data_IF_432348992902
#
_entry.id   IF_432348992902
#
_cell.length_a   1.000
_cell.length_b   1.000
_cell.length_c   1.000
_cell.angle_alpha   90.00
_cell.angle_beta   90.00
_cell.angle_gamma   90.00
#
_symmetry.space_group_name_H-M   'P 1'
#
loop_
_entity.id
_entity.type
_entity.pdbx_description
1 polymer ?
#
# COMPACT_ATOMS: atom_id res chain seq x y z
N UNK A 1 12.71 11.16 7.25
CA UNK A 1 11.13 10.44 6.68
C UNK A 1 11.05 10.15 8.23
N UNK A 2 9.64 11.09 8.31
CA UNK A 2 8.70 10.67 9.46
C UNK A 2 8.42 9.34 9.42
N UNK A 3 7.62 8.83 10.51
CA UNK A 3 7.12 7.33 10.84
C UNK A 3 5.56 7.70 11.54
N UNK A 4 5.34 6.81 11.74
CA UNK A 4 3.96 6.52 12.61
C UNK A 4 3.89 5.03 12.93
N UNK A 5 3.24 4.80 13.82
CA UNK A 5 3.32 3.68 14.85
C UNK A 5 1.62 3.13 14.29
N UNK A 6 2.18 1.79 13.92
CA UNK A 6 1.00 0.60 13.28
C UNK A 6 1.18 -0.53 14.22
N UNK A 7 -0.03 -0.68 14.84
CA UNK A 7 0.01 -1.37 16.22
C UNK A 7 1.56 -2.15 16.72
N UNK A 8 2.20 -2.78 16.95
CA UNK A 8 3.81 -2.92 17.57
C UNK A 8 5.13 -2.77 16.16
N UNK A 9 4.51 -1.87 15.05
CA UNK A 9 5.28 -1.42 13.98
C UNK A 9 5.53 -0.16 13.92
N UNK A 10 6.57 0.33 13.08
CA UNK A 10 7.03 1.64 13.25
C UNK A 10 6.89 1.97 11.26
N UNK A 11 6.18 2.63 11.00
CA UNK A 11 6.54 2.26 9.50
C UNK A 11 6.52 3.63 8.57
N UNK A 12 7.32 4.10 7.85
CA UNK A 12 7.31 5.44 7.34
C UNK A 12 5.95 5.72 6.80
N UNK A 13 5.98 7.37 6.88
CA UNK A 13 4.79 7.80 6.14
C UNK A 13 4.58 7.96 4.52
N UNK A 14 5.59 7.82 4.01
CA UNK A 14 5.49 7.12 2.48
C UNK A 14 6.20 5.52 2.67
N UNK A 15 5.63 4.98 2.03
CA UNK A 15 5.97 3.29 1.81
C UNK A 15 6.70 2.50 0.38
N UNK A 16 6.71 1.81 0.08
CA UNK A 16 7.11 1.82 -1.42
C UNK A 16 6.52 0.04 -1.38
N UNK A 17 5.29 0.71 -2.36
CA UNK A 17 4.96 -0.32 -3.27
C UNK A 17 5.44 -1.46 -4.14
N UNK A 18 5.56 -2.60 -4.02
CA UNK A 18 6.27 -3.57 -4.40
C UNK A 18 6.39 -4.27 -5.61
N UNK A 19 4.29 -3.92 -6.06
CA UNK A 19 3.72 -4.57 -7.70
C UNK A 19 4.63 -4.83 -8.64
N UNK A 20 5.63 -3.53 -8.99
CA UNK A 20 6.63 -3.37 -10.42
C UNK A 20 7.68 -4.69 -10.55
N UNK A 21 8.18 -5.29 -9.58
CA UNK A 21 8.89 -5.86 -8.99
C UNK A 21 8.96 -7.10 -9.87
N UNK A 22 10.00 -7.97 -10.47
CA UNK A 22 9.56 -9.22 -11.17
C UNK A 22 8.43 -8.72 -12.64
N UNK A 23 7.77 -7.72 -12.80
CA UNK A 23 7.08 -7.63 -13.82
C UNK A 23 7.38 -6.42 -14.96
N UNK A 24 8.24 -5.38 -14.23
CA UNK A 24 8.26 -3.77 -14.80
C UNK A 24 9.88 -3.56 -14.36
N UNK A 25 10.49 -4.20 -13.32
CA UNK A 25 11.81 -3.88 -13.09
C UNK A 25 12.39 -5.49 -12.63
N UNK A 26 13.41 -5.84 -13.16
CA UNK A 26 14.31 -6.63 -13.10
C UNK A 26 14.97 -6.83 -11.77
N UNK A 27 15.85 -7.67 -11.35
CA UNK A 27 16.25 -7.35 -9.65
C UNK A 27 17.16 -6.91 -9.90
N UNK A 28 18.32 -6.62 -10.85
CA UNK A 28 19.12 -5.23 -10.56
C UNK A 28 18.48 -4.05 -10.30
N UNK A 29 17.79 -3.63 -11.37
CA UNK A 29 16.49 -2.55 -11.02
C UNK A 29 15.42 -2.44 -9.57
N UNK A 30 15.50 -3.83 -8.99
CA UNK A 30 14.55 -3.93 -7.49
C UNK A 30 15.78 -3.58 -6.95
N UNK A 31 17.20 -3.63 -6.62
CA UNK A 31 17.90 -3.51 -5.94
C UNK A 31 18.48 -2.30 -5.77
N UNK A 32 18.27 -1.52 -6.78
CA UNK A 32 18.51 0.04 -7.04
C UNK A 32 17.37 1.10 -6.75
N UNK A 33 16.28 0.04 -6.38
CA UNK A 33 14.88 0.63 -6.04
C UNK A 33 14.76 1.24 -4.55
N UNK A 34 15.42 -0.64 -4.10
CA UNK A 34 15.00 -0.85 -2.71
C UNK A 34 16.61 -0.16 -2.11
N UNK A 35 17.61 -0.17 -2.64
CA UNK A 35 18.59 0.91 -2.08
C UNK A 35 18.39 2.15 -2.20
N UNK A 36 17.18 2.75 -3.08
CA UNK A 36 17.16 4.16 -2.61
C UNK A 36 15.80 4.33 -1.81
N UNK A 37 14.88 3.87 -1.24
CA UNK A 37 13.90 4.11 -0.47
C UNK A 37 14.75 3.98 0.92
N UNK A 38 15.71 3.00 1.14
CA UNK A 38 16.56 2.78 2.37
C UNK A 38 17.56 4.06 2.64
N UNK A 39 17.82 4.37 1.68
CA UNK A 39 18.60 5.74 1.58
C UNK A 39 17.64 7.16 1.72
N UNK A 40 16.47 7.18 1.78
CA UNK A 40 15.56 8.38 1.77
C UNK A 40 15.07 8.17 2.64
N UNK A 41 14.82 7.06 3.88
CA UNK A 41 14.25 6.47 5.22
C UNK A 41 12.87 6.15 4.76
N UNK A 42 12.41 5.37 3.82
CA UNK A 42 11.58 4.73 3.62
C UNK A 42 11.92 3.40 4.45
N UNK A 43 10.84 2.71 5.22
CA UNK A 43 11.82 1.16 6.00
C UNK A 43 10.31 0.64 5.58
N UNK A 44 8.84 0.62 4.84
CA UNK A 44 8.29 0.47 4.77
C UNK A 44 7.55 -0.21 2.93
N UNK A 45 8.06 -1.80 3.35
CA UNK A 45 7.92 -2.33 1.76
C UNK A 45 6.41 -3.15 1.71
N UNK A 46 5.82 -2.77 1.25
CA UNK A 46 4.60 -3.74 0.69
C UNK A 46 4.39 -4.55 -0.45
N UNK A 47 4.95 -5.88 -0.45
CA UNK A 47 4.44 -6.95 -1.48
C UNK A 47 3.08 -8.29 -1.43
N UNK A 48 3.53 -9.08 -2.35
CA UNK A 48 2.22 -9.83 -2.06
C UNK A 48 3.21 -11.15 -3.15
N UNK A 49 2.41 -12.39 -2.19
CA UNK A 49 2.71 -13.78 -3.04
C UNK A 49 2.47 -13.98 -4.45
N UNK A 50 1.64 -12.81 -5.02
CA UNK A 50 1.04 -12.77 -6.33
C UNK A 50 1.75 -11.93 -7.47
N UNK A 51 2.36 -10.65 -6.91
CA UNK A 51 3.26 -9.98 -7.72
C UNK A 51 4.47 -10.58 -8.35
N UNK A 52 4.65 -10.72 -9.45
CA UNK A 52 5.27 -11.05 -10.46
C UNK A 52 5.37 -12.48 -10.50
N UNK A 53 4.52 -13.11 -9.91
CA UNK A 53 4.21 -14.65 -9.78
C UNK A 53 5.22 -15.36 -8.71
N UNK A 54 5.28 -14.18 -7.52
CA UNK A 54 6.02 -14.43 -6.32
C UNK A 54 7.70 -13.90 -6.56
N UNK A 55 7.83 -13.59 -7.76
CA UNK A 55 9.83 -12.63 -8.11
C UNK A 55 9.26 -11.27 -7.34
N UNK A 56 8.39 -11.11 -7.14
CA UNK A 56 8.71 -9.26 -6.28
C UNK A 56 9.10 -9.42 -5.05
N UNK A 57 8.57 -11.20 -4.19
CA UNK A 57 9.25 -11.56 -2.95
C UNK A 57 10.39 -11.85 -3.23
N UNK A 58 11.16 -12.35 -3.60
CA UNK A 58 12.27 -13.49 -3.86
C UNK A 58 13.41 -11.78 -4.52
N UNK A 59 13.28 -10.99 -5.14
CA UNK A 59 13.60 -9.78 -6.03
C UNK A 59 14.21 -8.89 -4.45
N UNK A 60 12.99 -8.67 -3.89
CA UNK A 60 13.12 -8.11 -2.07
C UNK A 60 13.21 -8.75 -1.10
N UNK A 61 13.50 -10.27 -1.30
CA UNK A 61 14.35 -11.28 -0.11
C UNK A 61 16.20 -10.61 -0.25
N UNK A 62 16.14 -10.86 -1.78
CA UNK A 62 17.63 -10.54 -2.17
C UNK A 62 18.20 -9.53 -1.81
N UNK A 63 17.21 -7.80 -1.91
CA UNK A 63 17.74 -6.73 -2.22
C UNK A 63 17.99 -6.45 -0.73
N UNK A 64 17.27 -7.05 0.55
CA UNK A 64 17.17 -7.24 1.72
C UNK A 64 18.55 -7.70 2.19
N UNK A 65 19.00 -8.48 1.98
CA UNK A 65 19.90 -9.14 2.59
C UNK A 65 20.92 -8.97 3.29
N UNK A 66 21.50 -9.09 4.49
CA UNK A 66 22.27 -8.14 5.60
C UNK A 66 21.97 -6.77 6.00
N UNK A 67 20.23 -6.52 5.80
CA UNK A 67 19.85 -5.44 5.89
C UNK A 67 18.45 -5.25 6.53
N UNK A 68 17.78 -6.58 6.36
CA UNK A 68 16.70 -6.84 6.92
C UNK A 68 16.14 -6.16 8.13
N UNK A 69 16.54 -6.10 9.01
CA UNK A 69 16.32 -5.08 10.43
C UNK A 69 15.87 -3.56 10.02
N UNK A 70 16.23 -3.48 8.38
CA UNK A 70 15.99 -2.32 8.38
C UNK A 70 14.46 -1.84 7.84
N UNK A 71 14.32 -2.83 7.47
CA UNK A 71 12.79 -2.91 6.70
C UNK A 71 11.81 -3.17 7.66
N UNK A 72 10.56 -2.74 7.39
CA UNK A 72 8.75 -3.44 7.70
C UNK A 72 8.61 -3.98 6.91
N UNK A 73 8.81 -5.22 6.85
CA UNK A 73 8.27 -6.06 5.55
C UNK A 73 7.03 -6.20 5.65
N UNK A 74 6.04 -5.96 4.63
CA UNK A 74 4.57 -6.18 4.87
C UNK A 74 4.27 -7.34 3.52
N UNK A 75 3.77 -8.42 3.42
CA UNK A 75 3.48 -9.62 2.49
C UNK A 75 1.94 -9.82 2.50
N UNK A 76 1.21 -10.34 1.34
CA UNK A 76 0.11 -10.40 1.61
C UNK A 76 -0.39 -12.19 0.90
N UNK A 77 -1.39 -12.91 1.08
CA UNK A 77 -1.94 -13.90 0.75
C UNK A 77 -3.25 -13.97 0.42
N UNK A 78 -3.84 -15.06 -0.60
CA UNK A 78 -5.16 -15.15 -0.99
C UNK A 78 -5.56 -14.47 -1.77
N UNK A 79 -4.70 -13.79 -2.61
CA UNK A 79 -4.67 -12.95 -4.05
C UNK A 79 -3.81 -13.33 -5.34
N UNK A 80 -4.57 -12.84 -6.44
CA UNK A 80 -4.55 -13.13 -7.48
C UNK A 80 -5.15 -14.33 -8.19
N UNK A 81 -5.99 -14.08 -9.02
CA UNK A 81 -6.88 -15.14 -9.53
C UNK A 81 -8.41 -15.00 -9.57
N UNK A 82 -9.54 -15.35 -10.25
CA UNK A 82 -10.88 -15.97 -10.13
C UNK A 82 -11.04 -16.16 -8.72
N UNK A 83 -12.16 -15.31 -7.95
CA UNK A 83 -12.16 -15.41 -6.43
C UNK A 83 -11.49 -16.23 -5.78
N UNK A 84 -10.61 -16.29 -4.83
CA UNK A 84 -9.57 -17.51 -3.99
C UNK A 84 -10.43 -18.36 -3.18
N UNK A 85 -11.13 -19.16 -3.67
CA UNK A 85 -12.06 -20.41 -2.97
C UNK A 85 -10.68 -21.26 -2.26
N UNK A 86 -10.78 -21.12 -0.86
CA UNK A 86 -10.05 -21.88 0.37
C UNK A 86 -9.30 -21.37 0.64
N UNK A 87 -8.36 -19.89 0.32
CA UNK A 87 -7.25 -19.33 0.50
C UNK A 87 -7.26 -18.81 1.65
N UNK A 88 -8.39 -18.65 2.25
CA UNK A 88 -8.60 -18.03 3.89
C UNK A 88 -8.48 -19.39 4.82
N UNK A 89 -8.13 -20.35 4.38
CA UNK A 89 -8.19 -21.29 5.62
C UNK A 89 -6.94 -21.38 6.31
N UNK A 90 -6.57 -21.96 7.35
CA UNK A 90 -5.65 -22.03 8.37
C UNK A 90 -4.42 -22.93 7.69
N UNK A 91 -4.81 -23.79 6.29
CA UNK A 91 -4.07 -24.68 5.86
C UNK A 91 -2.94 -24.43 4.70
N UNK A 92 -3.96 -23.32 4.04
CA UNK A 92 -3.37 -22.41 3.02
C UNK A 92 -2.69 -20.97 3.41
N UNK A 93 -3.17 -20.54 4.34
CA UNK A 93 -2.32 -19.01 4.97
C UNK A 93 -1.02 -20.21 5.13
N UNK A 94 -0.69 -20.62 6.24
CA UNK A 94 0.71 -21.58 6.65
C UNK A 94 1.10 -21.81 5.71
N UNK A 95 0.81 -22.67 4.57
CA UNK A 95 1.24 -22.76 3.39
C UNK A 95 1.90 -21.83 2.55
N UNK A 96 1.33 -20.23 2.21
CA UNK A 96 1.35 -19.53 1.74
C UNK A 96 2.11 -18.53 2.30
N UNK A 97 2.27 -18.20 3.36
CA UNK A 97 3.29 -17.88 4.99
C UNK A 97 4.45 -18.33 4.26
N UNK A 98 4.77 -20.16 4.64
CA UNK A 98 5.89 -20.31 4.45
C UNK A 98 6.58 -20.71 3.55
N UNK A 99 6.25 -20.27 1.91
CA UNK A 99 6.52 -20.46 0.97
C UNK A 99 7.21 -18.36 0.39
N UNK A 100 5.91 -17.48 1.28
CA UNK A 100 6.81 -16.27 1.17
C UNK A 100 8.10 -16.26 2.23
N UNK A 101 7.73 -16.81 3.17
CA UNK A 101 9.61 -16.76 3.83
C UNK A 101 10.30 -17.21 3.15
N UNK A 102 10.59 -18.27 2.86
CA UNK A 102 11.23 -18.85 1.64
C UNK A 102 12.03 -17.66 0.36
N UNK A 103 11.02 -17.17 -0.22
CA UNK A 103 11.53 -16.08 -0.85
C UNK A 103 11.90 -14.96 -0.99
N UNK A 104 11.44 -14.69 0.25
CA UNK A 104 11.66 -13.24 0.89
C UNK A 104 13.28 -13.58 2.09
N UNK A 105 13.50 -15.08 1.77
CA UNK A 105 14.92 -15.18 2.56
C UNK A 105 14.79 -14.70 4.31
N UNK A 106 13.80 -14.91 4.79
CA UNK A 106 13.24 -14.65 6.18
C UNK A 106 12.38 -15.30 7.28
N UNK A 107 13.03 -15.42 8.31
CA UNK A 107 12.50 -16.58 9.70
C UNK A 107 10.79 -16.08 9.56
N UNK A 108 11.21 -14.53 9.64
CA UNK A 108 9.25 -13.62 9.66
C UNK A 108 8.97 -12.83 8.89
N UNK A 109 7.76 -12.06 8.51
CA UNK A 109 7.10 -10.68 8.37
C UNK A 109 6.92 -9.72 9.40
N UNK A 110 6.86 -8.62 8.92
CA UNK A 110 6.27 -7.80 9.99
C UNK A 110 4.88 -7.69 9.93
N UNK A 111 4.19 -7.20 8.81
CA UNK A 111 2.57 -7.30 8.48
C UNK A 111 2.32 -8.43 7.48
N UNK A 112 1.46 -9.62 7.87
CA UNK A 112 0.82 -10.25 7.03
C UNK A 112 -0.77 -10.01 6.73
N UNK A 113 -0.74 -9.82 5.45
CA UNK A 113 -2.49 -9.44 5.28
C UNK A 113 -3.24 -10.21 4.21
N UNK A 114 -4.49 -10.57 4.47
CA UNK A 114 -5.02 -10.86 4.10
C UNK A 114 -5.70 -10.33 2.30
N UNK A 115 -5.39 -10.29 1.25
CA UNK A 115 -5.74 -9.53 0.19
C UNK A 115 -6.98 -9.32 -0.24
N UNK A 116 -7.64 -10.09 -0.13
CA UNK A 116 -9.26 -9.97 -0.35
C UNK A 116 -9.83 -11.44 0.78
N UNK A 117 -11.17 -10.93 1.11
CA UNK A 117 -12.00 -11.81 1.64
C UNK A 117 -12.09 -13.14 0.56
N UNK A 118 -12.45 -14.63 1.49
CA UNK A 118 -12.49 -14.96 0.71
C UNK A 118 -13.77 -16.00 1.31
N UNK A 119 -15.15 -15.82 0.43
CA UNK A 119 -16.05 -16.19 0.94
C UNK A 119 -16.47 -17.60 1.34
N UNK A 120 -15.32 -18.66 1.05
CA UNK A 120 -15.82 -19.97 1.42
C UNK A 120 -15.01 -20.82 2.60
N UNK A 121 -14.16 -19.19 3.16
CA UNK A 121 -13.51 -19.45 4.57
C UNK A 121 -14.14 -18.66 5.45
N UNK A 122 -14.87 -19.27 6.92
CA UNK A 122 -15.20 -18.81 7.67
C UNK A 122 -13.78 -18.15 8.20
N UNK A 123 -14.77 -16.22 8.51
CA UNK A 123 -13.65 -15.32 8.91
C UNK A 123 -12.41 -15.76 10.34
N UNK A 124 -13.60 -16.40 10.82
CA UNK A 124 -13.18 -16.52 12.27
C UNK A 124 -12.37 -17.82 12.09
N UNK A 125 -11.96 -18.48 10.73
CA UNK A 125 -10.91 -19.44 10.81
C UNK A 125 -9.75 -18.83 10.17
N UNK A 126 -10.00 -17.89 9.33
CA UNK A 126 -9.04 -16.98 8.89
C UNK A 126 -8.00 -16.23 9.96
N UNK A 127 -8.83 -15.65 11.21
CA UNK A 127 -8.50 -14.37 11.74
C UNK A 127 -7.78 -15.33 12.76
N UNK A 128 -8.41 -16.46 13.14
CA UNK A 128 -7.92 -17.51 14.29
C UNK A 128 -6.26 -17.83 13.91
N UNK A 129 -6.03 -18.50 12.85
CA UNK A 129 -5.08 -19.05 11.85
C UNK A 129 -3.77 -18.05 12.11
N UNK A 130 -4.03 -16.28 11.77
CA UNK A 130 -3.37 -15.70 11.95
C UNK A 130 -3.44 -14.98 13.24
N UNK A 131 -3.86 -15.00 13.79
CA UNK A 131 -3.43 -15.57 16.00
C UNK A 131 -2.50 -16.05 16.17
N UNK A 132 -2.07 -17.30 16.10
CA UNK A 132 -1.53 -18.71 16.04
C UNK A 132 -0.33 -17.82 15.31
N UNK A 133 -0.11 -17.72 14.07
CA UNK A 133 1.20 -17.34 13.36
C UNK A 133 1.60 -16.18 14.43
N UNK A 134 0.84 -15.21 14.96
CA UNK A 134 1.68 -13.84 15.79
C UNK A 134 1.79 -14.84 16.85
N UNK A 135 1.48 -15.49 17.56
CA UNK A 135 2.06 -16.65 19.00
C UNK A 135 3.26 -17.33 18.75
N UNK A 136 2.89 -17.38 17.32
CA UNK A 136 4.33 -17.89 16.94
C UNK A 136 5.86 -17.74 16.41
N UNK A 137 5.42 -15.70 16.06
CA UNK A 137 6.20 -14.90 15.70
C UNK A 137 6.66 -15.30 14.92
N UNK A 138 6.33 -15.68 13.71
CA UNK A 138 5.97 -16.29 12.04
C UNK A 138 5.45 -14.67 11.27
N UNK A 139 4.84 -14.15 12.18
CA UNK A 139 4.30 -12.28 11.56
C UNK A 139 4.24 -11.38 13.24
N UNK A 140 4.19 -10.56 13.05
CA UNK A 140 4.64 -9.49 13.90
C UNK A 140 2.87 -8.72 14.58
N UNK A 141 2.21 -8.65 13.11
CA UNK A 141 1.13 -8.15 12.91
C UNK A 141 0.94 -8.68 11.75
N UNK A 142 -1.02 -8.69 11.57
CA UNK A 142 -1.63 -8.80 10.90
C UNK A 142 -2.85 -7.58 10.14
N UNK A 143 -2.83 -8.09 8.96
CA UNK A 143 -4.36 -6.93 8.29
C UNK A 143 -5.30 -7.53 7.54
N UNK A 144 -5.84 -6.66 6.81
CA UNK A 144 -6.99 -6.96 5.57
C UNK A 144 -6.68 -6.35 4.65
N UNK A 145 -6.84 -6.49 3.33
CA UNK A 145 -7.04 -5.46 2.13
C UNK A 145 -8.17 -5.96 1.16
N UNK A 146 -8.67 -4.55 0.96
CA UNK A 146 -10.17 -4.80 0.22
C UNK A 146 -11.16 -5.59 0.91
N UNK A 147 -11.62 -5.30 2.18
CA UNK A 147 -12.20 -5.48 2.96
C UNK A 147 -13.50 -4.50 2.88
N UNK A 148 -14.54 -4.83 3.00
CA UNK A 148 -15.64 -3.48 3.42
C UNK A 148 -15.23 -2.88 5.01
N UNK A 149 -16.39 -2.06 5.41
CA UNK A 149 -16.35 -1.85 6.48
C UNK A 149 -17.03 -2.43 7.76
N UNK A 150 -17.67 -3.52 7.51
CA UNK A 150 -18.60 -4.43 7.89
C UNK A 150 -18.06 -5.61 8.16
N UNK A 151 -17.00 -6.20 7.06
CA UNK A 151 -15.99 -7.18 6.73
C UNK A 151 -14.75 -6.82 7.95
N UNK A 152 -14.35 -5.83 8.11
CA UNK A 152 -13.61 -5.17 9.25
C UNK A 152 -14.03 -5.22 10.53
N UNK A 153 -14.72 -4.61 10.86
CA UNK A 153 -15.61 -4.71 11.86
C UNK A 153 -15.69 -6.30 12.20
N UNK A 154 -15.76 -6.73 11.62
CA UNK A 154 -16.17 -8.13 11.91
C UNK A 154 -14.35 -8.67 12.53
N UNK A 155 -13.38 -9.03 11.82
CA UNK A 155 -12.28 -9.41 11.37
C UNK A 155 -11.48 -8.80 13.20
N UNK A 156 -11.99 -7.37 13.46
CA UNK A 156 -11.69 -6.75 14.84
C UNK A 156 -11.84 -7.50 15.67
N UNK A 157 -13.28 -8.13 15.89
CA UNK A 157 -14.28 -8.41 16.52
C UNK A 157 -13.60 -9.95 17.08
N UNK A 158 -13.17 -10.62 16.02
CA UNK A 158 -13.05 -11.73 16.38
C UNK A 158 -11.53 -11.97 16.79
N UNK A 159 -10.10 -11.00 16.42
CA UNK A 159 -8.98 -10.75 16.70
C UNK A 159 -8.60 -10.55 18.29
N UNK A 160 -7.67 -11.20 18.38
CA UNK A 160 -7.09 -11.76 19.88
C UNK A 160 -5.91 -11.00 19.83
N UNK A 161 -4.84 -10.79 18.77
CA UNK A 161 -3.62 -10.83 18.93
C UNK A 161 -3.50 -9.14 18.10
N UNK A 162 -2.57 -8.92 16.72
CA UNK A 162 -2.23 -8.02 16.30
C UNK A 162 -2.89 -7.73 14.92
N UNK A 163 -4.27 -7.40 15.50
CA UNK A 163 -5.30 -6.80 13.77
C UNK A 163 -5.00 -5.83 13.39
N UNK A 164 -4.28 -5.09 12.74
CA UNK A 164 -3.65 -3.79 12.95
C UNK A 164 -3.88 -2.82 11.66
N UNK A 165 -4.06 -2.76 10.65
CA UNK A 165 -4.59 -2.64 9.30
C UNK A 165 -5.75 -2.96 8.64
N UNK A 166 -6.09 -1.86 7.55
CA UNK A 166 -6.85 -2.29 6.21
C UNK A 166 -6.06 -1.59 5.48
N UNK A 167 -5.68 -2.18 4.42
CA UNK A 167 -5.43 -1.32 3.25
C UNK A 167 -6.18 -1.66 1.71
N UNK A 168 -6.42 -0.35 1.43
CA UNK A 168 -7.78 -0.22 0.63
C UNK A 168 -7.36 1.10 -0.14
N UNK A 169 -7.79 0.61 -2.04
CA UNK A 169 -7.81 1.73 -3.28
C UNK A 169 -8.17 3.19 -2.45
N UNK A 170 -7.22 3.94 -2.06
CA UNK A 170 -7.42 5.55 -2.44
C UNK A 170 -6.61 6.09 -2.62
N UNK A 171 -7.30 7.42 -2.96
CA UNK A 171 -6.63 8.72 -4.27
C UNK A 171 -7.38 9.68 -3.46
N UNK A 172 -6.90 10.90 -4.67
CA UNK A 172 -7.69 12.31 -4.51
C UNK A 172 -8.89 11.54 -5.65
N UNK A 173 -8.85 10.73 -6.69
CA UNK A 173 -9.57 10.54 -7.50
C UNK A 173 -10.35 9.39 -7.42
N UNK A 174 -10.08 8.19 -6.40
CA UNK A 174 -10.98 7.86 -5.86
C UNK A 174 -11.22 7.62 -4.13
N UNK A 175 -12.51 8.44 -4.19
CA UNK A 175 -12.34 8.57 -2.34
C UNK A 175 -13.74 7.64 -1.56
N UNK A 176 -14.10 7.04 -2.20
CA UNK A 176 -14.56 6.40 -1.73
C UNK A 176 -14.94 5.20 -0.07
N UNK A 177 -13.21 5.20 -0.15
CA UNK A 177 -13.19 4.15 1.32
C UNK A 177 -13.28 5.74 2.57
N UNK A 178 -13.78 7.00 1.75
CA UNK A 178 -13.47 7.71 3.02
C UNK A 178 -15.07 7.93 3.78
N UNK A 179 -16.09 7.26 2.97
CA UNK A 179 -17.55 7.29 3.39
C UNK A 179 -17.76 6.15 4.90
N UNK A 180 -17.37 5.04 4.68
CA UNK A 180 -17.65 4.12 6.29
C UNK A 180 -16.19 3.70 6.40
N UNK A 181 -15.29 3.49 5.38
CA UNK A 181 -14.07 2.35 5.69
C UNK A 181 -13.07 3.29 6.95
N UNK A 182 -12.26 4.39 6.44
CA UNK A 182 -11.49 5.16 7.15
C UNK A 182 -12.51 5.67 8.37
N UNK A 183 -13.49 5.96 8.50
CA UNK A 183 -14.33 5.96 9.83
C UNK A 183 -14.15 4.89 10.54
N UNK A 184 -14.43 3.79 10.16
CA UNK A 184 -14.43 2.77 10.91
C UNK A 184 -13.16 2.14 10.97
N UNK A 185 -12.21 2.18 10.53
CA UNK A 185 -10.71 1.85 11.03
C UNK A 185 -10.24 3.08 11.85
N UNK A 186 -10.66 4.04 11.95
CA UNK A 186 -10.18 5.14 13.05
C UNK A 186 -11.28 5.20 14.38
N UNK A 187 -12.31 4.23 14.48
CA UNK A 187 -12.75 3.95 15.44
C UNK A 187 -12.55 2.28 16.22
N UNK A 188 -11.75 1.73 15.26
CA UNK A 188 -11.28 0.60 15.67
C UNK A 188 -9.95 0.78 16.29
N UNK A 189 -9.10 2.02 15.84
CA UNK A 189 -7.97 2.32 16.34
C UNK A 189 -6.86 1.31 14.76
N UNK A 190 -7.36 1.14 13.94
CA UNK A 190 -6.77 0.54 12.86
C UNK A 190 -5.93 1.54 11.99
N UNK A 191 -4.89 1.34 11.47
CA UNK A 191 -4.53 1.68 10.49
C UNK A 191 -4.65 1.52 9.22
N UNK A 192 -4.81 2.69 8.19
CA UNK A 192 -5.45 2.45 6.93
C UNK A 192 -4.15 2.82 5.65
N UNK A 193 -4.23 2.20 4.89
CA UNK A 193 -2.73 2.06 4.19
C UNK A 193 -3.45 2.32 2.66
N UNK A 194 -3.55 3.08 1.95
CA UNK A 194 -3.92 3.73 0.82
C UNK A 194 -2.63 3.30 -0.26
N UNK A 195 -3.61 2.11 -1.53
CA UNK A 195 -2.51 1.70 -2.54
C UNK A 195 -3.28 2.40 -3.57
N UNK A 196 -2.76 2.58 -4.67
CA UNK A 196 -2.65 3.35 -5.81
C UNK A 196 -2.84 5.23 -5.35
N UNK A 197 -2.30 5.47 -4.33
CA UNK A 197 -2.28 6.87 -4.13
C UNK A 197 -1.92 8.15 -5.51
N UNK A 198 -1.00 7.26 -6.58
CA UNK A 198 -0.80 8.08 -7.67
C UNK A 198 -1.84 7.82 -8.76
N UNK A 199 -3.02 6.80 -9.01
CA UNK A 199 -4.36 7.08 -9.43
C UNK A 199 -3.66 6.30 -10.93
N UNK A 200 -3.06 5.15 -11.10
CA UNK A 200 -2.07 4.86 -12.03
C UNK A 200 -0.73 5.89 -12.57
N UNK A 201 -0.55 7.18 -11.90
CA UNK A 201 0.64 8.17 -12.50
C UNK A 201 -0.43 9.71 -12.92
N UNK A 202 -1.47 9.41 -13.04
CA UNK A 202 -2.60 10.54 -13.10
C UNK A 202 -2.12 11.57 -12.86
N UNK A 203 -1.96 11.51 -11.07
CA UNK A 203 -1.62 12.43 -10.24
C UNK A 203 0.23 12.76 -10.10
N UNK A 204 1.06 12.35 -11.36
CA UNK A 204 2.29 12.51 -11.24
C UNK A 204 2.79 13.82 -11.98
N UNK A 205 1.29 14.79 -12.78
CA UNK A 205 2.08 15.47 -13.45
C UNK A 205 2.05 15.41 -15.08
N UNK A 206 2.72 14.43 -15.14
CA UNK A 206 2.85 13.34 -16.17
C UNK A 206 1.94 13.50 -17.20
N UNK A 207 1.02 13.71 -17.49
CA UNK A 207 -0.48 13.92 -18.44
C UNK A 207 -1.26 14.91 -18.65
N UNK A 208 -1.15 14.76 -20.29
CA UNK A 208 -1.90 16.38 -19.86
C UNK A 208 -3.11 16.33 -21.29
N UNK A 209 -4.28 17.13 -21.05
CA UNK A 209 -5.14 17.32 -21.65
C UNK A 209 -4.85 17.44 -23.40
N UNK A 210 -5.49 16.91 -24.35
CA UNK A 210 -4.87 16.68 -25.56
C UNK A 210 -4.06 16.27 -25.63
N UNK A 211 -2.77 15.79 -25.04
CA UNK A 211 -1.72 15.11 -25.57
C UNK A 211 -1.68 13.20 -25.37
N UNK A 212 -1.39 12.86 -26.36
CA UNK A 212 -1.30 10.93 -26.05
C UNK A 212 -0.46 10.83 -24.88
N UNK A 213 -0.94 9.55 -23.81
CA UNK A 213 0.25 9.41 -23.05
C UNK A 213 1.58 8.67 -23.22
N UNK A 214 2.49 9.49 -22.52
CA UNK A 214 3.74 9.24 -22.85
C UNK A 214 4.03 7.49 -22.98
N UNK A 215 5.06 7.58 -24.10
CA UNK A 215 5.10 6.22 -24.03
C UNK A 215 5.91 5.39 -22.97
N UNK A 216 6.08 4.19 -22.85
CA UNK A 216 6.20 3.54 -21.50
C UNK A 216 5.68 3.68 -20.14
N UNK A 217 4.86 4.55 -20.17
CA UNK A 217 3.95 4.71 -19.21
C UNK A 217 2.57 4.14 -18.98
N UNK A 218 2.20 3.61 -17.55
CA UNK A 218 1.28 2.38 -17.45
C UNK A 218 -0.27 3.01 -17.99
N UNK A 219 0.25 4.08 -18.66
CA UNK A 219 -1.72 4.94 -19.18
C UNK A 219 -1.14 5.23 -21.24
N UNK A 220 0.07 5.11 -21.60
CA UNK A 220 -0.22 4.65 -22.86
C UNK A 220 -0.90 4.25 -23.58
N UNK A 221 -1.47 4.60 -24.73
CA UNK A 221 -2.77 4.13 -25.39
C UNK A 221 -4.51 3.86 -25.02
N UNK A 222 -4.09 4.43 -23.59
CA UNK A 222 -5.70 4.25 -22.54
C UNK A 222 -6.03 5.89 -22.77
N UNK A 223 -7.49 5.99 -23.15
CA UNK A 223 -7.94 7.32 -22.96
C UNK A 223 -8.36 7.67 -21.46
N UNK A 224 -7.99 8.51 -21.32
CA UNK A 224 -8.26 9.55 -19.58
C UNK A 224 -9.74 10.38 -19.82
N UNK A 225 -10.41 10.22 -19.40
CA UNK A 225 -12.05 10.67 -19.82
C UNK A 225 -11.55 12.12 -19.20
N UNK A 226 -12.60 13.04 -19.56
CA UNK A 226 -12.74 14.38 -19.47
C UNK A 226 -12.59 15.05 -18.13
N UNK A 227 -14.02 14.06 -17.10
CA UNK A 227 -13.71 14.62 -15.69
C UNK A 227 -12.69 14.03 -15.12
N UNK A 228 -11.94 12.87 -15.51
CA UNK A 228 -10.49 12.79 -14.70
C UNK A 228 -9.27 13.90 -15.20
N UNK A 229 -9.27 14.71 -16.16
CA UNK A 229 -8.31 15.55 -16.64
C UNK A 229 -9.11 17.11 -15.53
N UNK A 230 -10.49 17.61 -15.25
CA UNK A 230 -10.85 18.51 -14.79
C UNK A 230 -10.92 17.95 -13.46
N UNK A 231 -10.59 17.10 -12.23
CA UNK A 231 -10.25 16.55 -11.46
C UNK A 231 -8.71 16.82 -11.36
N UNK A 232 -8.05 16.17 -12.07
CA UNK A 232 -6.61 16.56 -12.01
C UNK A 232 -6.09 17.79 -12.25
N UNK A 233 -6.77 18.83 -13.36
CA UNK A 233 -6.62 20.32 -13.47
C UNK A 233 -6.53 21.15 -12.11
N UNK A 234 -7.88 20.75 -11.30
CA UNK A 234 -8.41 20.99 -10.13
C UNK A 234 -7.38 21.20 -8.90
N UNK A 235 -6.64 19.97 -8.78
CA UNK A 235 -5.69 19.36 -8.12
C UNK A 235 -4.29 20.55 -8.75
N UNK A 236 -3.89 20.44 -9.87
CA UNK A 236 -2.75 21.24 -10.56
C UNK A 236 -2.79 22.54 -9.77
N UNK A 237 -4.40 23.53 -9.72
CA UNK A 237 -4.38 24.54 -9.86
C UNK A 237 -4.62 24.69 -8.10
N UNK A 238 -4.83 24.17 -7.21
CA UNK A 238 -4.87 23.30 -5.99
C UNK A 238 -3.37 23.66 -5.62
N UNK A 239 -2.17 22.89 -6.28
CA UNK A 239 -1.11 22.77 -5.49
C UNK A 239 0.05 24.39 -6.11
N UNK A 240 -0.01 24.81 -7.59
CA UNK A 240 0.00 25.87 -7.57
C UNK A 240 0.30 26.87 -7.09
N UNK A 241 -1.19 27.23 -6.37
CA UNK A 241 -1.56 28.07 -5.05
C UNK A 241 -0.83 28.15 -4.18
N UNK A 242 -0.39 26.90 -3.24
CA UNK A 242 0.13 26.77 -2.17
C UNK A 242 1.64 26.41 -2.31
N UNK A 243 2.67 26.61 -3.96
CA UNK A 243 4.08 26.49 -4.37
C UNK A 243 4.03 24.93 -4.12
N UNK A 244 3.52 24.31 -4.00
CA UNK A 244 3.36 22.58 -4.12
C UNK A 244 3.31 22.28 -5.41
N UNK A 245 3.72 20.67 -5.35
CA UNK A 245 3.87 19.78 -6.50
C UNK A 245 2.55 19.41 -6.74
N UNK A 246 1.73 18.95 -7.53
CA UNK A 246 0.59 17.42 -7.69
C UNK A 246 1.25 16.23 -7.13
N UNK A 247 2.57 16.16 -6.96
CA UNK A 247 2.80 14.70 -6.60
C UNK A 247 2.77 14.99 -5.24
N UNK A 248 3.11 16.19 -4.28
CA UNK A 248 2.89 16.54 -2.74
C UNK A 248 1.52 16.31 -2.31
N UNK A 249 0.48 16.73 -3.03
CA UNK A 249 -0.87 16.90 -2.72
C UNK A 249 -1.58 15.45 -2.95
N UNK A 250 -0.57 14.66 -3.64
CA UNK A 250 -0.84 13.34 -4.21
C UNK A 250 -0.95 12.15 -2.62
N UNK A 251 0.60 12.75 -2.51
CA UNK A 251 1.02 11.72 -1.11
C UNK A 251 1.11 12.25 -0.30
N UNK A 252 1.60 13.40 0.65
CA UNK A 252 0.95 14.44 1.63
C UNK A 252 -0.58 14.55 1.89
N UNK A 253 -1.20 15.03 1.02
CA UNK A 253 -2.72 15.45 1.20
C UNK A 253 -3.29 13.84 1.80
N UNK A 254 -2.79 12.73 1.29
CA UNK A 254 -2.98 11.66 1.66
C UNK A 254 -2.93 11.14 3.51
N UNK A 255 -1.31 11.47 2.94
CA UNK A 255 -1.13 11.02 4.61
C UNK A 255 -1.16 11.55 5.53
N UNK A 256 -1.77 13.15 5.43
CA UNK A 256 -2.59 14.01 6.54
C UNK A 256 -4.30 13.41 6.54
N UNK A 257 -4.85 12.26 5.87
CA UNK A 257 -6.25 11.98 6.39
C UNK A 257 -6.03 10.96 7.14
N UNK A 258 -6.56 11.09 8.62
CA UNK A 258 -6.77 10.37 9.83
C UNK A 258 -7.44 9.06 9.04
N UNK A 259 -7.41 7.79 9.24
CA UNK A 259 -6.28 7.54 10.10
C UNK A 259 -4.92 6.38 9.05
N UNK A 260 -5.15 7.59 7.94
CA UNK A 260 -3.80 6.95 7.11
C UNK A 260 -2.53 6.83 7.77
N UNK A 261 -2.42 5.84 7.45
CA UNK A 261 -0.39 5.15 8.55
C UNK A 261 1.13 5.59 7.36
N UNK A 262 0.33 5.04 6.27
CA UNK A 262 1.74 5.55 5.78
C UNK A 262 0.84 5.51 3.83
N UNK A 263 1.30 5.81 3.26
CA UNK A 263 0.71 5.85 1.72
C UNK A 263 1.94 5.05 0.82
N UNK A 264 1.26 3.80 0.14
CA UNK A 264 2.29 3.08 -0.12
C UNK A 264 2.65 3.13 -1.86
N UNK A 265 3.51 4.04 -2.26
CA UNK A 265 3.51 4.37 -3.54
C UNK A 265 4.55 3.65 -4.55
N UNK A 266 4.35 3.05 -5.76
CA UNK A 266 4.42 2.33 -7.03
C UNK A 266 6.25 3.29 -7.17
N UNK A 267 7.28 2.06 -7.26
CA UNK A 267 8.03 2.70 -8.40
C UNK A 267 9.01 2.22 -8.94
N UNK A 268 9.20 2.48 -10.18
CA UNK A 268 10.37 1.84 -11.09
C UNK A 268 11.53 1.92 -11.80
N UNK A 269 11.72 3.49 -10.57
CA UNK A 269 13.48 3.76 -10.70
C UNK A 269 13.51 4.49 -9.26
N UNK A 270 15.13 4.37 -9.11
CA UNK A 270 15.31 5.81 -7.98
C UNK A 270 15.23 6.91 -7.81
N UNK A 271 14.90 7.63 -9.41
CA UNK A 271 14.23 9.11 -8.54
C UNK A 271 13.29 9.03 -8.54
N UNK A 272 11.92 7.86 -8.92
CA UNK A 272 10.61 7.92 -8.66
C UNK A 272 10.54 7.25 -6.84
N UNK A 273 11.37 7.00 -6.39
CA UNK A 273 11.31 6.77 -5.34
C UNK A 273 11.70 8.12 -4.25
N UNK A 274 12.73 8.69 -4.63
CA UNK A 274 13.49 9.55 -3.75
C UNK A 274 12.46 10.51 -3.92
N UNK A 275 11.25 10.97 -5.28
CA UNK A 275 10.06 11.66 -5.40
C UNK A 275 9.37 11.50 -4.81
N UNK A 276 8.84 10.45 -4.44
CA UNK A 276 7.93 10.06 -3.62
C UNK A 276 8.07 10.14 -2.19
N UNK A 277 9.24 9.82 -1.90
CA UNK A 277 9.63 9.78 -0.73
C UNK A 277 9.94 11.37 -0.29
N UNK A 278 10.18 12.24 -0.97
CA UNK A 278 10.34 13.80 -0.58
C UNK A 278 8.90 14.32 -1.03
N UNK A 279 7.74 13.95 -1.70
CA UNK A 279 6.64 14.30 -1.46
C UNK A 279 5.28 14.24 0.01
N UNK A 280 6.04 14.02 1.16
CA UNK A 280 5.28 14.07 2.53
C UNK A 280 5.41 15.35 2.97
N UNK A 281 5.06 16.09 2.33
CA UNK A 281 3.97 17.65 2.41
C UNK A 281 3.14 17.31 3.73
N UNK A 282 3.15 18.56 4.31
CA UNK A 282 2.20 18.75 5.64
C UNK A 282 1.31 19.86 5.12
N UNK A 283 -0.30 19.52 4.99
CA UNK A 283 -1.30 20.52 4.45
C UNK A 283 -1.60 20.85 6.23
N UNK A 284 -1.98 22.17 6.26
CA UNK A 284 -2.65 22.60 6.96
C UNK A 284 -4.03 22.57 7.03
N UNK A 285 -4.60 22.28 8.30
CA UNK A 285 -5.90 22.34 8.28
C UNK A 285 -7.03 22.54 7.21
N UNK A 286 -6.54 24.49 6.68
CA UNK A 286 -7.39 24.55 5.58
C UNK A 286 -7.39 24.05 4.12
N UNK A 287 -5.89 23.67 4.29
CA UNK A 287 -5.80 23.24 2.66
C UNK A 287 -6.46 22.11 2.79
N UNK A 288 -6.23 21.09 3.89
CA UNK A 288 -6.67 19.51 4.15
C UNK A 288 -8.57 19.80 3.76
N UNK A 289 -9.49 20.94 4.18
CA UNK A 289 -10.84 21.27 3.95
C UNK A 289 -10.87 21.52 2.47
N UNK A 290 -9.98 22.48 1.77
CA UNK A 290 -10.13 22.82 0.30
C UNK A 290 -9.73 22.14 -0.17
N UNK A 291 -8.67 21.32 -0.25
CA UNK A 291 -8.71 19.80 -0.95
C UNK A 291 -10.11 18.34 -0.94
N UNK A 292 -11.00 18.48 0.76
CA UNK A 292 -12.13 17.41 0.45
C UNK A 292 -12.89 18.19 -0.40
N UNK A 293 -13.21 19.65 -0.47
CA UNK A 293 -14.01 20.22 -1.88
C UNK A 293 -13.37 19.79 -2.90
N UNK A 294 -12.55 19.48 -3.63
CA UNK A 294 -12.31 19.60 -4.50
C UNK A 294 -13.11 17.82 -5.61
N UNK A 295 -13.72 17.41 -4.65
CA UNK A 295 -13.69 15.50 -5.19
C UNK A 295 -15.34 15.59 -5.52
#
# INVERSE_FOLDING_TARGET
MKTRTLGPLKVSVVGLGCNNFGRRVDQAGTRAVVDAALDAGVNFFDTAESYGSGQSESFLGEALRGRREKAVLATKFGGGGKAGYGKGSREQIRRALEASLQRLQTDHVDLYQHHQEDPQTPLAETIAALDELVREGKIRAYGTSNYSAAETEKAAALSREAYVSEQSKYSWLAREAERELMPTCARLGLGFIPYFPLANGLLTGKYRRGRPAPEGTRLHGREISPEQYDRIEALEVFARERGVTLLEVAIGGLAAQPPVVSVIAGATSPEQVRANAAAAWEPTPDDLTALRGLG
#
